data_IF_259638962849
#
_entry.id   IF_259638962849
#
_cell.length_a   1.000
_cell.length_b   1.000
_cell.length_c   1.000
_cell.angle_alpha   90.00
_cell.angle_beta   90.00
_cell.angle_gamma   90.00
#
_symmetry.space_group_name_H-M   'P 1'
#
loop_
_entity.id
_entity.type
_entity.pdbx_description
1 polymer ?
#
# COMPACT_ATOMS: atom_id res chain seq x y z
N UNK A 1 21.20 -45.70 43.34
CA UNK A 1 21.19 -44.88 43.84
C UNK A 1 22.11 -43.71 42.86
N UNK A 2 21.34 -43.35 41.89
CA UNK A 2 20.92 -41.76 41.96
C UNK A 2 21.96 -40.98 41.60
N UNK A 3 21.95 -40.81 40.30
CA UNK A 3 22.40 -39.18 39.61
C UNK A 3 21.91 -38.30 40.29
N UNK A 4 22.22 -37.04 40.49
CA UNK A 4 22.50 -35.72 41.61
C UNK A 4 23.14 -35.17 40.50
N UNK A 5 22.58 -34.29 39.86
CA UNK A 5 23.01 -33.29 38.01
C UNK A 5 24.46 -32.92 38.19
N UNK A 6 25.05 -33.11 37.40
CA UNK A 6 26.32 -32.29 37.15
C UNK A 6 25.37 -30.53 37.45
N UNK A 7 26.12 -29.80 38.71
CA UNK A 7 25.94 -28.59 38.52
C UNK A 7 26.46 -27.83 37.76
N UNK A 8 25.68 -26.81 36.76
CA UNK A 8 26.19 -26.36 35.84
C UNK A 8 27.13 -24.74 36.78
N UNK A 9 28.30 -25.28 35.63
CA UNK A 9 29.27 -23.77 36.27
C UNK A 9 28.58 -22.44 36.26
N UNK A 10 28.99 -21.68 36.94
CA UNK A 10 28.54 -20.31 36.96
C UNK A 10 28.49 -19.42 35.62
N UNK A 11 29.64 -19.65 34.63
CA UNK A 11 29.84 -19.87 33.22
C UNK A 11 28.59 -20.17 32.08
N UNK A 12 28.45 -21.51 32.93
CA UNK A 12 27.06 -21.93 31.72
C UNK A 12 25.72 -20.96 32.10
N UNK A 13 25.40 -20.89 33.52
CA UNK A 13 24.15 -20.27 33.94
C UNK A 13 24.12 -18.58 33.29
N UNK A 14 25.24 -18.10 33.77
CA UNK A 14 25.33 -16.62 32.72
C UNK A 14 25.36 -16.67 30.98
N UNK A 15 25.92 -17.82 30.64
CA UNK A 15 25.80 -18.16 28.98
C UNK A 15 24.04 -18.13 28.91
N UNK A 16 23.24 -18.89 29.77
CA UNK A 16 21.64 -19.28 29.28
C UNK A 16 20.94 -17.89 29.66
N UNK A 17 21.48 -17.43 30.84
CA UNK A 17 20.64 -16.26 30.97
C UNK A 17 21.36 -15.03 29.80
N UNK A 18 22.35 -14.71 29.20
CA UNK A 18 22.51 -13.85 28.25
C UNK A 18 22.05 -14.38 26.81
N UNK A 19 21.48 -15.24 26.60
CA UNK A 19 20.58 -16.47 25.48
C UNK A 19 19.45 -15.89 25.34
N UNK A 20 18.95 -16.22 26.75
CA UNK A 20 17.32 -15.53 26.92
C UNK A 20 16.96 -14.29 26.97
N UNK A 21 17.99 -13.27 27.21
CA UNK A 21 17.87 -12.12 27.29
C UNK A 21 17.85 -11.79 25.85
N UNK A 22 19.27 -12.21 25.10
CA UNK A 22 19.47 -11.40 23.55
C UNK A 22 18.57 -12.02 22.69
N UNK A 23 18.18 -13.50 22.32
CA UNK A 23 17.26 -14.09 21.47
C UNK A 23 16.11 -13.25 21.48
N UNK A 24 15.02 -12.96 22.45
CA UNK A 24 13.55 -12.20 22.23
C UNK A 24 13.84 -11.00 21.82
N UNK A 25 15.30 -10.17 22.14
CA UNK A 25 15.75 -8.70 21.67
C UNK A 25 15.88 -9.14 20.34
N UNK A 26 16.40 -9.44 19.47
CA UNK A 26 16.80 -10.04 18.24
C UNK A 26 15.60 -10.16 17.52
N UNK A 27 15.04 -11.03 18.39
CA UNK A 27 13.60 -11.36 17.65
C UNK A 27 12.39 -10.35 17.19
N UNK A 28 12.50 -9.45 18.21
CA UNK A 28 11.31 -8.57 18.10
C UNK A 28 12.15 -7.31 17.08
N UNK A 29 13.59 -7.54 16.53
CA UNK A 29 13.88 -6.72 15.43
C UNK A 29 13.84 -7.29 14.55
N UNK A 30 13.93 -8.46 14.38
CA UNK A 30 13.70 -9.08 13.18
C UNK A 30 12.20 -9.09 12.40
N UNK A 31 11.18 -9.48 13.24
CA UNK A 31 10.16 -9.24 13.40
C UNK A 31 9.75 -8.07 12.70
N UNK A 32 10.49 -6.94 12.90
CA UNK A 32 10.09 -5.37 12.83
C UNK A 32 10.02 -5.15 11.62
N UNK A 33 10.13 -6.06 10.14
CA UNK A 33 9.88 -5.93 8.61
C UNK A 33 8.29 -5.63 9.01
N UNK A 34 7.98 -4.66 9.51
CA UNK A 34 6.44 -3.93 9.06
C UNK A 34 6.38 -4.15 7.99
N UNK A 35 5.02 -5.10 7.51
CA UNK A 35 4.54 -4.58 6.18
C UNK A 35 3.96 -3.26 5.66
N UNK A 36 4.91 -3.14 4.74
CA UNK A 36 4.45 -1.84 4.19
C UNK A 36 3.18 -2.09 3.33
N UNK A 37 1.96 -1.73 3.57
CA UNK A 37 1.27 -0.92 2.78
C UNK A 37 1.24 -0.55 1.74
N UNK A 38 1.91 -1.10 0.19
CA UNK A 38 1.35 -0.15 -1.33
C UNK A 38 0.41 0.79 -0.96
N UNK A 39 1.00 2.00 -1.49
CA UNK A 39 0.23 3.22 -1.66
C UNK A 39 -1.07 3.08 -2.53
N UNK A 40 -2.41 3.63 -1.88
CA UNK A 40 -3.30 3.35 -2.73
C UNK A 40 -3.48 4.14 -4.17
N UNK A 41 -3.58 4.05 -4.98
CA UNK A 41 -3.78 4.51 -5.86
C UNK A 41 -5.03 5.44 -6.02
N UNK A 42 -6.57 5.55 -5.30
CA UNK A 42 -7.83 6.31 -5.09
C UNK A 42 -7.46 6.01 -3.80
N UNK A 43 -8.21 7.05 -3.40
CA UNK A 43 -8.25 7.86 -2.02
C UNK A 43 -9.58 8.17 -1.57
N UNK A 44 -10.17 8.49 -1.93
CA UNK A 44 -11.85 9.09 -1.51
C UNK A 44 -12.91 8.47 -2.77
N UNK A 45 -12.72 7.71 -3.66
CA UNK A 45 -13.78 7.72 -5.17
C UNK A 45 -14.56 6.29 -4.56
N UNK A 46 -15.66 6.20 -4.45
CA UNK A 46 -16.87 5.47 -4.70
C UNK A 46 -16.01 4.36 -3.51
N UNK A 47 -15.67 4.45 -2.53
CA UNK A 47 -14.33 3.57 -1.34
C UNK A 47 -15.79 2.10 -0.55
N UNK A 48 -17.00 2.57 -0.64
CA UNK A 48 -18.25 1.63 -0.30
C UNK A 48 -18.47 -0.01 -1.27
N UNK A 49 -18.19 0.70 -2.48
CA UNK A 49 -17.63 -0.08 -3.76
C UNK A 49 -15.78 -1.24 -3.37
N UNK A 50 -16.05 -2.25 -3.60
CA UNK A 50 -15.05 -3.03 -3.83
C UNK A 50 -14.09 -3.35 -4.68
N UNK A 51 -14.86 -2.94 -5.71
CA UNK A 51 -14.33 -2.66 -7.37
C UNK A 51 -14.87 -1.44 -7.77
N UNK A 52 -14.38 -0.27 -8.28
CA UNK A 52 -15.35 0.70 -9.16
C UNK A 52 -15.24 1.05 -10.26
N UNK A 53 -16.10 0.04 -11.08
CA UNK A 53 -16.39 0.14 -12.64
C UNK A 53 -17.17 1.56 -12.81
N UNK A 54 -17.28 1.81 -13.95
CA UNK A 54 -17.73 3.59 -14.58
C UNK A 54 -17.92 2.47 -16.36
N UNK A 55 -18.94 2.61 -16.68
CA UNK A 55 -19.80 2.18 -17.73
C UNK A 55 -20.13 3.22 -18.93
N UNK A 56 -19.60 3.44 -20.14
CA UNK A 56 -19.90 5.07 -20.55
C UNK A 56 -20.56 4.26 -22.12
N UNK A 57 -21.82 4.64 -22.49
CA UNK A 57 -22.62 4.20 -23.14
C UNK A 57 -21.66 5.06 -24.51
N UNK A 58 -21.49 4.30 -25.94
CA UNK A 58 -21.55 5.12 -27.36
C UNK A 58 -22.07 6.14 -27.41
N UNK A 59 -23.46 6.36 -27.22
CA UNK A 59 -24.59 7.25 -27.15
C UNK A 59 -23.96 8.70 -26.47
N UNK A 60 -22.70 8.95 -25.42
CA UNK A 60 -22.31 9.60 -24.96
C UNK A 60 -20.94 10.71 -25.74
N UNK A 61 -20.49 9.57 -26.39
CA UNK A 61 -19.63 10.08 -27.38
C UNK A 61 -20.07 10.52 -28.74
N UNK A 62 -21.29 10.37 -28.89
CA UNK A 62 -22.16 10.55 -30.47
C UNK A 62 -22.25 11.84 -30.17
N UNK A 63 -22.23 12.41 -28.61
CA UNK A 63 -23.06 13.78 -28.34
C UNK A 63 -21.58 14.96 -28.09
N UNK A 64 -20.47 14.35 -28.46
CA UNK A 64 -19.48 15.33 -28.51
C UNK A 64 -18.14 14.76 -29.15
N UNK A 65 -16.96 15.75 -29.85
CA UNK A 65 -15.91 15.56 -30.82
C UNK A 65 -14.82 14.48 -30.00
N UNK A 66 -15.00 14.45 -28.60
CA UNK A 66 -14.02 13.77 -27.64
C UNK A 66 -14.49 13.82 -26.29
N UNK A 67 -14.40 12.54 -25.95
CA UNK A 67 -14.82 12.59 -24.11
C UNK A 67 -13.17 12.21 -23.20
N UNK A 68 -13.00 12.79 -22.46
CA UNK A 68 -12.01 12.49 -21.54
C UNK A 68 -11.94 11.90 -19.95
N UNK A 69 -11.43 11.04 -20.08
CA UNK A 69 -11.67 10.21 -18.64
C UNK A 69 -10.50 10.38 -17.80
N UNK A 70 -11.06 10.35 -16.48
CA UNK A 70 -9.81 10.31 -15.23
C UNK A 70 -9.07 9.00 -15.59
N UNK A 71 -7.60 8.78 -14.74
CA UNK A 71 -6.91 7.76 -15.00
C UNK A 71 -6.65 8.39 -13.55
N UNK A 72 -5.90 9.20 -12.89
CA UNK A 72 -5.45 9.62 -11.45
C UNK A 72 -5.95 9.10 -10.68
N UNK A 73 -7.45 9.00 -10.29
CA UNK A 73 -8.36 9.00 -9.49
C UNK A 73 -8.41 10.18 -8.27
N UNK A 74 -8.19 11.65 -8.92
CA UNK A 74 -8.08 12.97 -8.28
C UNK A 74 -9.40 13.84 -8.87
N UNK A 75 -9.90 13.05 -9.87
CA UNK A 75 -10.95 14.11 -10.38
C UNK A 75 -12.14 14.36 -9.72
N UNK A 76 -12.85 15.49 -8.88
CA UNK A 76 -14.28 15.68 -9.00
C UNK A 76 -15.47 15.52 -9.34
N UNK A 77 -14.96 15.21 -10.59
CA UNK A 77 -15.99 15.02 -11.31
C UNK A 77 -15.46 13.65 -12.03
N UNK A 78 -14.98 12.29 -11.55
CA UNK A 78 -14.59 11.18 -11.64
C UNK A 78 -15.91 10.50 -12.03
N UNK A 79 -16.31 9.96 -13.11
CA UNK A 79 -15.17 9.24 -14.39
C UNK A 79 -14.34 9.93 -15.32
N UNK A 80 -15.35 11.49 -15.53
CA UNK A 80 -14.61 12.20 -16.08
C UNK A 80 -13.31 13.21 -15.83
N UNK A 81 -12.12 13.39 -16.46
CA UNK A 81 -11.25 14.49 -16.21
C UNK A 81 -11.27 15.60 -15.87
N UNK A 82 -11.21 16.25 -14.94
CA UNK A 82 -10.94 17.68 -14.52
C UNK A 82 -9.73 18.75 -15.04
N UNK A 83 -8.52 17.61 -14.97
CA UNK A 83 -6.93 18.41 -14.93
C UNK A 83 -6.44 18.29 -13.68
N UNK A 84 -7.37 17.36 -12.18
CA UNK A 84 -6.61 17.18 -11.36
C UNK A 84 -5.43 16.48 -11.13
N UNK A 85 -5.49 15.64 -12.17
CA UNK A 85 -3.78 14.64 -12.63
C UNK A 85 -2.61 16.04 -12.73
N UNK A 86 -2.61 17.01 -13.13
CA UNK A 86 -1.55 17.65 -13.16
C UNK A 86 -1.42 18.32 -12.05
N UNK A 87 -2.04 18.51 -10.90
CA UNK A 87 -1.67 19.10 -9.43
C UNK A 87 -0.80 17.63 -8.37
N UNK A 88 -1.60 16.32 -8.79
CA UNK A 88 -0.97 15.62 -8.47
C UNK A 88 0.57 14.87 -9.05
N UNK A 89 0.47 14.97 -10.47
CA UNK A 89 2.20 14.79 -10.77
C UNK A 89 2.86 15.76 -10.30
N UNK A 90 2.91 16.88 -10.28
CA UNK A 90 3.69 17.96 -9.92
C UNK A 90 3.81 17.90 -8.20
N UNK A 91 2.93 17.44 -7.04
CA UNK A 91 3.06 16.87 -6.09
C UNK A 91 3.98 15.73 -5.08
N UNK A 92 3.88 15.27 -6.56
CA UNK A 92 4.31 13.44 -6.02
C UNK A 92 5.59 12.64 -7.28
N UNK A 93 6.16 14.02 -8.41
CA UNK A 93 6.95 13.56 -9.27
C UNK A 93 6.25 12.66 -10.26
N UNK A 94 4.75 12.12 -10.45
CA UNK A 94 3.87 11.57 -11.21
C UNK A 94 3.94 12.03 -12.76
N UNK A 95 3.50 10.99 -13.65
CA UNK A 95 3.50 11.52 -15.16
C UNK A 95 2.45 11.27 -15.60
N UNK A 96 1.31 10.80 -14.92
CA UNK A 96 -0.39 10.15 -15.04
C UNK A 96 -1.22 11.03 -15.78
N UNK A 97 -1.99 10.94 -17.05
CA UNK A 97 -2.65 11.52 -18.13
C UNK A 97 -3.74 10.97 -18.22
N UNK A 98 -4.86 11.74 -18.84
CA UNK A 98 -6.22 10.82 -18.87
C UNK A 98 -6.64 9.92 -20.46
N UNK A 99 -7.06 9.43 -20.14
CA UNK A 99 -7.68 8.54 -21.20
C UNK A 99 -8.67 9.90 -22.47
N UNK A 100 -8.10 9.57 -23.88
CA UNK A 100 -9.08 10.44 -24.33
C UNK A 100 -9.54 9.86 -25.40
N UNK A 101 -11.08 9.38 -25.80
CA UNK A 101 -11.77 8.91 -26.70
C UNK A 101 -12.58 10.00 -27.68
N UNK A 102 -12.24 9.76 -28.77
CA UNK A 102 -12.76 10.12 -30.25
C UNK A 102 -13.76 9.48 -30.83
N UNK A 103 -14.37 10.15 -31.34
CA UNK A 103 -15.63 9.82 -31.92
C UNK A 103 -15.06 9.16 -33.76
#
# INVERSE_FOLDING_TARGET
MSAFPEELSPVMVAGIIGALVAVPFMWKFAVSKKQESQPMCNLSIKKDSPKVVDTICMQDIEDADKKVMCRCWRSAKFPYCDGSHTKHNELTGDNVGPLIVKK
#
